data_IF_820561446011
#
_entry.id   IF_820561446011
#
_cell.length_a   1.000
_cell.length_b   1.000
_cell.length_c   1.000
_cell.angle_alpha   90.00
_cell.angle_beta   90.00
_cell.angle_gamma   90.00
#
_symmetry.space_group_name_H-M   'P 1'
#
loop_
_entity.id
_entity.type
_entity.pdbx_description
1 polymer ?
#
# COMPACT_ATOMS: atom_id res chain seq x y z
N UNK A 1 -79.07 9.75 -34.12
CA UNK A 1 -78.94 8.31 -34.93
C UNK A 1 -78.39 7.37 -33.93
N UNK A 2 -79.21 6.84 -33.32
CA UNK A 2 -79.28 5.39 -33.67
C UNK A 2 -78.35 3.91 -33.40
N UNK A 3 -78.04 3.06 -32.33
CA UNK A 3 -78.73 2.57 -31.91
C UNK A 3 -78.62 2.08 -30.49
N UNK A 4 -79.00 1.46 -29.11
CA UNK A 4 -78.84 0.87 -28.28
C UNK A 4 -78.76 -0.35 -28.13
N UNK A 5 -78.19 -1.32 -27.85
CA UNK A 5 -78.83 -2.20 -27.26
C UNK A 5 -78.26 -2.79 -26.36
N UNK A 6 -79.81 -2.88 -25.30
CA UNK A 6 -79.68 -3.69 -24.37
C UNK A 6 -79.31 -5.49 -24.17
N UNK A 7 -79.17 -6.38 -23.48
CA UNK A 7 -79.26 -6.37 -22.16
C UNK A 7 -77.98 -7.60 -21.54
N UNK A 8 -77.90 -7.95 -20.32
CA UNK A 8 -77.31 -8.84 -20.10
C UNK A 8 -77.31 -10.87 -19.36
N UNK A 9 -76.96 -11.27 -19.49
CA UNK A 9 -77.19 -12.87 -19.13
C UNK A 9 -76.37 -12.70 -18.31
N UNK A 10 -76.10 -12.62 -17.12
CA UNK A 10 -75.94 -13.75 -16.08
C UNK A 10 -76.06 -15.20 -15.70
N UNK A 11 -74.94 -16.35 -15.61
CA UNK A 11 -75.62 -17.32 -15.18
C UNK A 11 -74.72 -17.37 -14.14
N UNK A 12 -75.86 -17.74 -13.18
CA UNK A 12 -75.88 -18.08 -11.52
C UNK A 12 -75.60 -19.77 -11.71
N UNK A 13 -74.42 -19.99 -11.07
CA UNK A 13 -74.24 -21.47 -10.00
C UNK A 13 -73.52 -21.48 -9.30
N UNK A 14 -74.62 -21.36 -8.04
CA UNK A 14 -74.09 -21.48 -6.62
C UNK A 14 -73.59 -22.44 -5.96
N UNK A 15 -72.68 -22.49 -5.03
CA UNK A 15 -72.07 -23.25 -4.13
C UNK A 15 -72.32 -24.44 -3.95
N UNK A 16 -70.86 -24.70 -3.34
CA UNK A 16 -70.56 -26.27 -2.42
C UNK A 16 -69.19 -26.15 -1.63
N UNK A 17 -69.28 -25.60 -0.48
CA UNK A 17 -68.69 -26.19 0.34
C UNK A 17 -67.49 -27.61 0.05
N UNK A 18 -65.98 -27.72 0.86
CA UNK A 18 -65.82 -27.89 1.92
C UNK A 18 -64.16 -27.75 2.51
N UNK A 19 -64.15 -27.26 3.75
CA UNK A 19 -62.55 -27.43 4.52
C UNK A 19 -62.54 -29.33 4.36
N UNK A 20 -60.63 -29.56 4.20
CA UNK A 20 -60.30 -30.43 4.88
C UNK A 20 -59.14 -30.30 5.00
N UNK A 21 -58.26 -29.82 6.22
CA UNK A 21 -56.68 -30.21 6.61
C UNK A 21 -56.59 -31.92 6.25
N UNK A 22 -55.26 -32.43 5.60
CA UNK A 22 -54.79 -33.38 6.04
C UNK A 22 -53.83 -32.69 6.99
N UNK A 23 -53.87 -33.66 8.05
CA UNK A 23 -52.59 -33.36 8.98
C UNK A 23 -50.92 -33.85 8.92
N UNK A 24 -50.03 -33.45 9.64
CA UNK A 24 -48.51 -33.84 9.28
C UNK A 24 -48.72 -35.43 9.79
N UNK A 25 -47.54 -35.80 9.24
CA UNK A 25 -46.70 -37.03 9.43
C UNK A 25 -45.75 -37.77 8.78
N UNK A 26 -44.48 -37.56 8.74
CA UNK A 26 -43.04 -38.52 7.99
C UNK A 26 -43.29 -38.74 6.91
N UNK A 27 -41.99 -38.41 6.16
CA UNK A 27 -40.87 -39.01 5.46
C UNK A 27 -39.72 -38.31 5.22
N UNK A 28 -38.61 -38.55 6.27
CA UNK A 28 -37.44 -38.33 6.05
C UNK A 28 -36.83 -37.99 4.52
N UNK A 29 -36.85 -36.49 4.52
CA UNK A 29 -36.02 -35.54 4.02
C UNK A 29 -34.31 -35.94 4.06
N UNK A 30 -33.82 -37.00 3.25
CA UNK A 30 -32.03 -36.80 3.92
C UNK A 30 -32.03 -35.49 3.76
N UNK A 31 -31.41 -34.46 4.71
CA UNK A 31 -30.60 -33.52 4.49
C UNK A 31 -28.97 -33.93 4.16
N UNK A 32 -28.65 -33.61 3.10
CA UNK A 32 -27.36 -33.62 2.51
C UNK A 32 -26.65 -32.69 3.96
N UNK A 33 -25.30 -32.87 4.39
CA UNK A 33 -24.61 -32.04 5.72
C UNK A 33 -24.62 -30.95 4.85
N UNK A 34 -25.11 -30.06 4.93
CA UNK A 34 -24.59 -28.08 4.33
C UNK A 34 -22.62 -28.53 4.36
N UNK A 35 -22.27 -28.52 2.94
CA UNK A 35 -20.83 -28.67 3.35
C UNK A 35 -20.60 -27.15 3.98
N UNK A 36 -20.00 -27.27 5.17
CA UNK A 36 -19.49 -25.96 5.77
C UNK A 36 -18.38 -26.09 5.11
N UNK A 37 -18.52 -24.79 4.24
CA UNK A 37 -17.26 -24.23 3.63
C UNK A 37 -16.53 -23.35 4.79
N UNK A 38 -14.93 -24.47 4.97
CA UNK A 38 -14.05 -23.34 5.52
C UNK A 38 -14.33 -22.47 6.14
N UNK A 39 -14.75 -21.40 7.14
CA UNK A 39 -14.63 -20.07 7.03
C UNK A 39 -13.59 -19.39 6.79
N UNK A 40 -13.57 -19.03 5.85
CA UNK A 40 -11.74 -18.10 4.88
C UNK A 40 -12.04 -17.56 5.96
N UNK A 41 -11.23 -17.22 6.90
CA UNK A 41 -11.05 -16.34 8.38
C UNK A 41 -9.93 -15.57 7.10
N UNK A 42 -10.64 -14.36 7.02
CA UNK A 42 -10.50 -13.15 6.11
C UNK A 42 -8.66 -13.10 6.63
N UNK A 43 -8.03 -13.48 6.18
CA UNK A 43 -6.87 -13.26 6.27
C UNK A 43 -6.59 -11.70 6.07
N UNK A 44 -6.49 -11.13 7.21
CA UNK A 44 -5.99 -9.43 7.41
C UNK A 44 -4.97 -9.43 7.67
N UNK A 45 -3.87 -9.17 6.32
CA UNK A 45 -2.43 -8.79 6.28
C UNK A 45 -2.31 -7.02 7.88
N UNK A 46 -1.69 -8.08 8.33
CA UNK A 46 -1.46 -6.75 9.97
C UNK A 46 -0.29 -6.42 9.09
N UNK A 47 0.96 -6.73 8.64
CA UNK A 47 2.16 -6.26 8.12
C UNK A 47 2.64 -6.52 7.07
N UNK A 48 2.64 -5.81 5.93
CA UNK A 48 3.82 -6.24 4.80
C UNK A 48 5.22 -5.95 5.09
N UNK A 49 5.95 -6.91 4.88
CA UNK A 49 7.34 -6.34 4.43
C UNK A 49 7.31 -6.90 3.20
N UNK A 50 8.12 -5.83 2.53
CA UNK A 50 8.67 -6.16 1.26
C UNK A 50 9.72 -5.26 0.69
N UNK A 51 11.05 -5.79 0.22
CA UNK A 51 12.33 -5.37 -0.29
C UNK A 51 13.24 -5.49 1.45
N UNK A 52 12.94 -6.23 2.27
CA UNK A 52 13.48 -6.67 3.69
C UNK A 52 13.06 -5.74 4.28
N UNK A 53 12.49 -4.61 4.32
CA UNK A 53 11.82 -3.64 5.54
C UNK A 53 10.33 -3.37 5.35
N UNK A 54 10.16 -3.35 6.73
CA UNK A 54 8.13 -3.33 7.13
C UNK A 54 7.73 -1.89 6.29
N UNK A 55 7.13 -2.12 5.82
CA UNK A 55 5.79 -0.83 5.35
C UNK A 55 5.05 -0.80 6.01
N UNK A 56 4.53 0.69 6.20
CA UNK A 56 3.25 0.75 7.12
C UNK A 56 1.74 0.97 5.94
N UNK A 57 0.83 -0.53 7.03
CA UNK A 57 -0.18 -0.54 6.55
C UNK A 57 -1.06 0.32 6.24
N UNK A 58 -1.09 1.47 6.99
CA UNK A 58 -2.43 2.47 6.87
C UNK A 58 -2.51 3.34 5.69
N UNK A 59 -1.90 3.10 4.55
CA UNK A 59 -0.66 4.40 3.58
C UNK A 59 -1.59 3.61 2.39
N UNK A 60 -1.95 4.76 1.11
CA UNK A 60 -1.90 3.90 0.32
C UNK A 60 -0.39 3.39 -0.21
N UNK A 61 -0.49 2.55 -1.36
CA UNK A 61 0.61 1.81 -1.91
C UNK A 61 1.56 2.50 -2.39
N UNK A 62 1.71 3.93 -3.49
CA UNK A 62 2.68 4.44 -3.92
C UNK A 62 3.63 5.21 -2.58
N UNK A 63 2.81 5.45 -1.39
CA UNK A 63 3.24 5.98 -0.84
C UNK A 63 3.94 5.21 0.52
N UNK A 64 3.53 4.31 0.52
CA UNK A 64 4.30 3.13 1.30
C UNK A 64 5.26 2.63 0.83
N UNK A 65 5.33 2.12 -0.16
CA UNK A 65 6.86 2.10 -0.91
C UNK A 65 7.82 3.27 -0.55
N UNK A 66 7.55 4.33 -0.60
CA UNK A 66 8.55 5.35 -0.71
C UNK A 66 9.66 5.10 0.84
N UNK A 67 8.84 4.63 1.50
CA UNK A 67 9.42 4.36 2.95
C UNK A 67 11.03 3.38 3.06
N UNK A 68 11.00 2.53 1.71
CA UNK A 68 12.39 1.68 1.55
C UNK A 68 13.09 2.07 1.03
N UNK A 69 14.60 2.26 1.59
CA UNK A 69 15.34 3.71 1.03
C UNK A 69 16.03 3.30 -0.86
N UNK A 70 15.54 3.76 -1.58
CA UNK A 70 16.28 3.57 -3.00
C UNK A 70 14.91 3.98 -3.77
N UNK A 71 13.43 3.74 -3.05
CA UNK A 71 12.07 3.53 -3.72
C UNK A 71 11.50 5.05 -3.37
N UNK A 72 11.58 6.14 -4.66
CA UNK A 72 10.99 7.30 -4.58
C UNK A 72 10.29 7.70 -5.15
N UNK A 73 9.16 8.56 -5.29
CA UNK A 73 7.89 8.72 -6.03
C UNK A 73 7.65 8.16 -7.74
N UNK A 74 9.14 8.45 -8.52
CA UNK A 74 8.98 7.61 -9.64
C UNK A 74 8.93 6.64 -10.10
N UNK A 75 9.70 6.04 -9.21
CA UNK A 75 9.67 4.92 -9.38
C UNK A 75 8.64 3.61 -8.46
N UNK A 76 8.16 4.19 -7.79
CA UNK A 76 6.73 3.79 -6.93
C UNK A 76 5.33 4.00 -7.64
N UNK A 77 5.48 5.01 -8.58
CA UNK A 77 4.58 5.08 -9.90
C UNK A 77 4.77 4.10 -11.32
N UNK A 78 6.26 4.09 -11.17
CA UNK A 78 6.51 3.19 -12.25
C UNK A 78 6.01 1.70 -12.03
N UNK A 79 6.02 0.85 -10.35
CA UNK A 79 5.95 -0.28 -10.19
C UNK A 79 4.53 -0.73 -10.28
N UNK A 80 4.00 0.45 -9.81
CA UNK A 80 2.61 0.63 -10.12
C UNK A 80 1.53 -0.02 -11.18
N UNK A 81 2.63 1.20 -12.17
CA UNK A 81 2.38 1.28 -13.68
C UNK A 81 2.44 -0.62 -14.44
N UNK A 82 3.76 -0.68 -13.67
CA UNK A 82 4.23 -2.00 -14.32
C UNK A 82 3.49 -3.47 -14.19
N UNK A 83 2.70 -2.97 -12.95
CA UNK A 83 1.72 -4.08 -12.03
C UNK A 83 -0.02 -4.02 -12.92
N UNK A 84 0.19 -2.92 -13.20
CA UNK A 84 -1.32 -2.33 -13.92
C UNK A 84 -1.82 -2.39 -12.73
N UNK A 85 -1.48 -2.40 -11.24
CA UNK A 85 -2.25 -1.99 -10.02
C UNK A 85 -2.82 -0.41 -9.58
N UNK A 86 -4.22 -0.69 -9.35
CA UNK A 86 -4.83 0.47 -8.66
C UNK A 86 -3.91 0.75 -7.24
N UNK A 87 -3.80 2.12 -6.90
CA UNK A 87 -3.80 2.98 -5.38
C UNK A 87 -4.53 2.99 -4.56
N UNK A 88 -4.57 1.35 -3.82
CA UNK A 88 -5.62 0.66 -2.63
C UNK A 88 -4.47 1.08 -1.77
N UNK A 89 -5.27 0.83 -0.41
CA UNK A 89 -4.48 0.69 1.23
C UNK A 89 -3.75 -0.45 1.51
N UNK A 90 -2.69 -0.36 1.60
CA UNK A 90 -1.53 -1.49 1.75
C UNK A 90 -2.34 -2.96 2.84
N UNK A 91 -3.33 -2.02 3.32
CA UNK A 91 -3.88 -3.53 4.35
C UNK A 91 -4.76 -4.32 3.28
N UNK A 92 -5.35 -4.03 2.35
CA UNK A 92 -6.62 -3.95 1.59
C UNK A 92 -6.22 -4.80 0.20
N UNK A 93 -4.80 -5.21 0.25
CA UNK A 93 -4.10 -6.10 -1.08
C UNK A 93 -4.66 -7.79 -0.63
N UNK A 94 -4.33 -7.68 -1.65
CA UNK A 94 -4.16 -9.45 -2.38
C UNK A 94 -2.59 -10.10 -1.78
N UNK A 95 -2.72 -11.13 -0.95
CA UNK A 95 -1.41 -12.06 -0.86
C UNK A 95 -0.73 -12.08 -2.00
N UNK A 96 -1.37 -12.44 -3.32
CA UNK A 96 -0.68 -12.90 -4.69
C UNK A 96 -0.22 -11.39 -4.99
N UNK A 97 -0.79 -10.52 -4.86
CA UNK A 97 -0.63 -8.80 -5.35
C UNK A 97 0.73 -8.48 -4.61
N UNK A 98 0.64 -8.82 -3.16
CA UNK A 98 1.90 -8.47 -2.30
C UNK A 98 3.49 -9.47 -2.82
N UNK A 99 2.76 -10.80 -3.25
CA UNK A 99 4.37 -11.58 -3.91
C UNK A 99 4.59 -10.38 -5.17
N UNK A 100 3.74 -10.49 -5.79
CA UNK A 100 4.13 -9.72 -7.32
C UNK A 100 4.88 -8.10 -7.00
N UNK A 101 4.34 -8.24 -5.83
CA UNK A 101 5.05 -6.40 -5.57
C UNK A 101 6.33 -6.52 -5.06
N UNK A 102 6.93 -8.03 -4.73
CA UNK A 102 8.31 -8.50 -3.57
C UNK A 102 8.90 -8.87 -5.01
N UNK A 103 8.61 -9.39 -6.06
CA UNK A 103 9.34 -9.75 -7.21
C UNK A 103 9.88 -8.56 -7.78
N UNK A 104 8.70 -7.41 -8.18
CA UNK A 104 9.22 -6.45 -9.02
C UNK A 104 10.27 -5.38 -8.25
N UNK A 105 10.23 -5.60 -6.55
CA UNK A 105 10.57 -4.47 -5.89
C UNK A 105 12.13 -4.93 -5.94
N UNK A 106 12.29 -6.72 -6.13
CA UNK A 106 13.54 -7.28 -5.94
C UNK A 106 14.23 -6.64 -6.91
N UNK A 107 13.88 -6.22 -7.99
CA UNK A 107 14.73 -5.79 -9.33
C UNK A 107 15.37 -4.90 -9.31
N UNK A 108 15.05 -3.52 -8.24
CA UNK A 108 15.95 -2.52 -8.11
C UNK A 108 17.03 -2.51 -6.66
N UNK A 109 17.90 -1.51 -7.12
CA UNK A 109 18.70 -1.70 -6.03
C UNK A 109 18.39 -1.31 -5.00
N UNK A 110 18.38 -1.80 -3.72
CA UNK A 110 17.68 -1.00 -2.57
C UNK A 110 18.71 -1.28 -1.27
N UNK A 111 18.55 -0.45 -0.23
CA UNK A 111 18.60 -0.14 1.14
C UNK A 111 20.17 -0.41 0.98
N UNK A 112 20.59 -1.55 1.88
CA UNK A 112 22.22 -1.78 2.03
C UNK A 112 23.13 -2.01 0.96
N UNK A 113 22.27 -2.58 -0.23
CA UNK A 113 23.04 -2.09 -1.68
C UNK A 113 23.16 -0.84 -2.00
N UNK A 114 22.25 0.26 -2.13
CA UNK A 114 22.68 1.54 -2.57
C UNK A 114 23.44 2.20 -1.26
N UNK A 115 23.84 1.19 -0.01
CA UNK A 115 24.41 2.28 0.86
C UNK A 115 25.29 1.93 0.67
N UNK A 116 25.84 0.35 -0.07
CA UNK A 116 27.36 0.12 -0.04
C UNK A 116 27.59 0.74 -1.30
N UNK A 117 27.20 0.89 -2.61
CA UNK A 117 27.32 1.36 -3.51
C UNK A 117 27.66 2.99 -3.58
N UNK A 118 27.09 3.70 -3.11
CA UNK A 118 27.63 5.25 -2.17
C UNK A 118 28.21 5.42 -1.50
N UNK A 119 28.53 4.52 -0.71
CA UNK A 119 29.75 4.42 0.45
C UNK A 119 30.77 4.14 -0.55
N UNK A 120 31.16 2.91 -1.31
CA UNK A 120 31.88 2.64 -2.34
C UNK A 120 32.69 4.09 -3.03
N UNK A 121 31.80 4.73 -3.83
CA UNK A 121 31.69 5.83 -4.48
C UNK A 121 32.50 6.71 -3.95
N UNK A 122 32.07 7.11 -2.51
CA UNK A 122 32.62 7.96 -1.95
C UNK A 122 34.09 7.84 -1.27
N UNK A 123 34.44 6.15 -0.65
CA UNK A 123 35.58 5.93 -0.46
C UNK A 123 36.78 6.00 -1.74
N UNK A 124 36.09 5.66 -2.79
CA UNK A 124 36.80 6.11 -4.47
C UNK A 124 37.33 7.56 -4.17
N UNK A 125 36.92 8.44 -4.23
CA UNK A 125 36.83 9.98 -4.20
C UNK A 125 38.08 10.10 -3.29
N UNK A 126 37.96 9.33 -1.99
CA UNK A 126 38.79 10.34 -0.74
C UNK A 126 40.26 8.98 -1.13
N UNK A 127 40.33 8.39 -1.69
CA UNK A 127 41.51 7.35 -2.40
C UNK A 127 42.29 8.01 -3.06
N UNK A 128 41.26 8.42 -3.88
CA UNK A 128 41.69 9.25 -5.58
C UNK A 128 42.62 10.55 -4.70
N UNK A 129 42.25 11.57 -3.97
CA UNK A 129 42.74 12.41 -3.28
C UNK A 129 42.20 13.69 -4.08
N UNK A 130 41.07 13.70 -5.13
CA UNK A 130 40.47 15.09 -5.62
C UNK A 130 40.02 15.81 -5.23
N UNK A 131 39.33 17.50 -5.62
CA UNK A 131 39.03 17.95 -4.95
C UNK A 131 37.98 17.46 -4.04
N UNK A 132 36.94 16.76 -4.94
CA UNK A 132 35.80 16.48 -4.12
C UNK A 132 36.28 15.64 -3.23
N UNK A 133 37.10 14.58 -3.36
CA UNK A 133 37.31 13.86 -2.10
C UNK A 133 37.73 14.38 -0.99
N UNK A 134 38.86 15.34 -1.45
CA UNK A 134 39.25 16.11 -0.21
C UNK A 134 37.82 17.34 0.77
N UNK A 135 37.50 17.61 0.08
CA UNK A 135 35.79 18.01 0.56
C UNK A 135 34.95 17.09 1.49
N UNK A 136 34.72 16.11 1.33
CA UNK A 136 34.56 15.14 1.65
C UNK A 136 34.73 14.29 3.29
N UNK A 137 36.17 14.40 3.10
CA UNK A 137 36.91 14.16 4.37
C UNK A 137 37.10 15.36 5.20
N UNK A 138 36.81 16.97 4.98
CA UNK A 138 36.79 17.83 5.88
C UNK A 138 35.46 17.85 5.80
N UNK A 139 34.25 17.43 5.44
CA UNK A 139 33.18 18.19 5.57
C UNK A 139 32.74 18.91 5.31
N UNK A 140 33.28 19.36 4.25
CA UNK A 140 32.86 20.69 3.47
C UNK A 140 31.54 20.27 2.06
N UNK A 141 31.08 21.39 1.79
CA UNK A 141 30.09 20.66 0.31
C UNK A 141 31.28 21.40 -0.99
N UNK A 142 31.29 20.33 -1.74
CA UNK A 142 31.74 20.19 -3.12
C UNK A 142 30.95 20.41 -4.17
N UNK A 143 30.07 21.11 -3.94
CA UNK A 143 29.33 21.65 -5.16
C UNK A 143 29.42 22.98 -5.89
N UNK A 144 30.82 23.48 -5.37
CA UNK A 144 30.49 25.19 -5.58
C UNK A 144 30.17 25.90 -4.62
N UNK A 145 29.25 25.35 -3.59
CA UNK A 145 29.11 26.55 -2.42
C UNK A 145 30.22 27.17 -1.62
N UNK A 146 29.65 28.60 -1.01
CA UNK A 146 30.91 28.99 -0.36
C UNK A 146 30.22 28.79 0.89
N UNK A 147 31.54 28.50 1.46
CA UNK A 147 31.68 27.88 2.97
C UNK A 147 31.61 28.99 4.17
N UNK A 148 31.93 29.97 3.65
CA UNK A 148 31.90 30.97 4.88
C UNK A 148 30.41 31.16 5.40
N UNK A 149 29.23 31.52 4.87
CA UNK A 149 28.52 31.64 5.70
C UNK A 149 27.41 30.43 6.06
N UNK A 150 26.59 29.94 4.89
CA UNK A 150 25.42 28.80 4.60
C UNK A 150 26.23 27.14 4.29
N UNK A 151 26.77 26.98 5.38
CA UNK A 151 27.54 25.36 5.11
C UNK A 151 26.88 24.28 6.56
N UNK A 152 25.77 24.68 6.92
CA UNK A 152 25.66 23.92 8.50
C UNK A 152 25.09 22.67 8.21
N UNK A 153 23.97 22.26 7.58
CA UNK A 153 23.20 20.71 7.05
C UNK A 153 24.64 19.73 6.86
N UNK A 154 25.65 20.14 6.75
CA UNK A 154 26.99 18.94 6.31
C UNK A 154 28.01 19.56 7.33
N UNK A 155 28.68 20.67 7.72
CA UNK A 155 28.64 21.01 9.26
C UNK A 155 28.68 20.22 10.20
N UNK A 156 27.31 20.43 10.54
CA UNK A 156 26.56 20.06 11.53
C UNK A 156 26.12 21.47 12.95
N UNK A 157 26.19 20.96 13.88
CA UNK A 157 25.85 21.79 14.76
C UNK A 157 26.77 23.22 15.30
N UNK A 158 26.67 24.19 15.38
CA UNK A 158 28.00 24.69 16.56
C UNK A 158 28.32 24.42 17.68
N UNK A 159 29.28 23.49 17.82
CA UNK A 159 30.04 23.04 18.43
C UNK A 159 30.80 24.32 19.93
N UNK A 160 30.00 24.89 20.60
CA UNK A 160 30.50 25.78 21.73
C UNK A 160 31.78 25.28 21.71
N UNK A 161 33.20 25.98 21.68
CA UNK A 161 34.68 25.77 22.32
C UNK A 161 34.65 26.15 23.61
N UNK A 162 34.42 24.93 24.61
CA UNK A 162 34.77 25.47 25.65
C UNK A 162 35.76 26.33 26.20
N UNK A 163 35.45 28.01 27.16
CA UNK A 163 35.95 28.78 27.30
C UNK A 163 35.60 30.11 26.34
N UNK A 164 35.27 30.21 25.73
CA UNK A 164 34.91 31.47 24.97
C UNK A 164 33.64 31.96 25.35
N UNK A 165 34.13 33.13 26.26
CA UNK A 165 33.07 34.23 27.15
C UNK A 165 32.51 34.77 26.38
N UNK A 166 31.10 34.23 26.69
CA UNK A 166 29.83 34.83 26.01
C UNK A 166 30.31 36.38 25.57
N UNK A 167 29.84 37.05 24.97
CA UNK A 167 29.57 38.91 24.67
C UNK A 167 28.57 38.74 25.13
N UNK A 168 28.62 39.49 26.32
CA UNK A 168 27.43 39.70 27.04
C UNK A 168 26.59 41.18 25.79
N UNK A 169 25.76 41.08 25.52
CA UNK A 169 25.36 42.46 24.43
C UNK A 169 24.70 43.80 25.88
#
# INVERSE_FOLDING_TARGET
>A
MAQMVAMPVAHSLSLICNWTKPNPLTRNTVALPASNAPNKQSLSIRCARVGGVEIPSNKRIEYSLQYIHGIGRTRARQILVDLQMENKITKDMAEEELIVLRDEVSKYMIEGDLRRFNALAIKRLKEIQCYRGVRHIQGLPCRGQRTKNNCRTLKGKKIAIAGKKKVSK
#
